data_IF_265317020301
#
_entry.id   IF_265317020301
#
_cell.length_a   1.000
_cell.length_b   1.000
_cell.length_c   1.000
_cell.angle_alpha   90.00
_cell.angle_beta   90.00
_cell.angle_gamma   90.00
#
_symmetry.space_group_name_H-M   'P 1'
#
loop_
_entity.id
_entity.type
_entity.pdbx_description
1 polymer ?
#
# COMPACT_ATOMS: atom_id res chain seq x y z
N UNK A 1 28.40 3.59 -14.26
CA UNK A 1 28.51 3.19 -13.41
C UNK A 1 27.56 2.84 -11.84
N UNK A 2 27.47 3.43 -11.78
CA UNK A 2 25.91 3.36 -10.81
C UNK A 2 25.11 2.17 -10.67
N UNK A 3 24.85 1.97 -11.69
CA UNK A 3 23.78 0.72 -11.80
C UNK A 3 24.03 -0.70 -11.80
N UNK A 4 25.50 -1.27 -12.02
CA UNK A 4 26.63 -2.07 -11.75
C UNK A 4 26.57 -2.27 -10.27
N UNK A 5 26.85 -1.41 -9.56
CA UNK A 5 27.18 -1.18 -7.93
C UNK A 5 25.39 -1.62 -7.02
N UNK A 6 24.52 -1.13 -7.73
CA UNK A 6 23.05 -1.27 -6.82
C UNK A 6 23.34 -3.05 -7.02
N UNK A 7 22.94 -3.32 -8.53
CA UNK A 7 22.86 -5.29 -9.14
C UNK A 7 24.07 -5.62 -7.96
N UNK A 8 25.31 -5.11 -7.38
CA UNK A 8 26.18 -6.04 -6.91
C UNK A 8 25.89 -6.27 -5.61
N UNK A 9 24.90 -5.15 -4.80
CA UNK A 9 24.22 -5.40 -3.62
C UNK A 9 23.32 -6.55 -3.59
N UNK A 10 22.38 -7.04 -4.93
CA UNK A 10 21.55 -8.19 -4.01
C UNK A 10 22.69 -9.26 -4.94
N UNK A 11 24.04 -9.31 -5.52
CA UNK A 11 24.81 -10.25 -5.70
C UNK A 11 25.64 -10.98 -4.85
N UNK A 12 26.26 -9.62 -4.37
CA UNK A 12 27.77 -9.89 -3.45
C UNK A 12 27.77 -9.10 -1.92
N UNK A 13 26.92 -8.14 -1.58
CA UNK A 13 26.64 -7.73 -0.47
C UNK A 13 26.52 -8.65 0.52
N UNK A 14 27.03 -8.33 2.19
CA UNK A 14 26.35 -8.84 3.14
C UNK A 14 25.09 -9.04 2.79
N UNK A 15 24.55 -10.14 3.74
CA UNK A 15 23.01 -10.06 3.97
C UNK A 15 22.30 -8.96 4.38
N UNK A 16 23.04 -8.75 5.72
CA UNK A 16 22.11 -7.88 6.32
C UNK A 16 21.74 -6.41 5.94
N UNK A 17 23.49 -6.28 5.34
CA UNK A 17 23.38 -4.67 4.46
C UNK A 17 22.78 -5.04 3.02
N UNK A 18 22.14 -6.36 2.56
CA UNK A 18 21.95 -5.95 1.29
C UNK A 18 19.91 -5.79 1.37
N UNK A 19 19.85 -6.82 2.83
CA UNK A 19 18.04 -6.45 3.21
C UNK A 19 17.99 -4.80 3.98
N UNK A 20 18.71 -4.50 4.94
CA UNK A 20 18.63 -3.26 5.29
C UNK A 20 18.60 -2.18 4.16
N UNK A 21 19.92 -2.04 3.74
CA UNK A 21 19.89 -0.99 2.49
C UNK A 21 18.39 -0.89 1.37
N UNK A 22 17.66 -1.82 1.59
CA UNK A 22 16.35 -1.94 0.37
C UNK A 22 15.50 -1.44 1.24
N UNK A 23 15.16 -1.98 2.66
CA UNK A 23 14.00 -2.24 3.37
C UNK A 23 13.69 -0.87 3.91
N UNK A 24 15.15 -0.39 4.59
CA UNK A 24 15.16 0.77 5.27
C UNK A 24 14.32 1.67 4.34
N UNK A 25 15.12 2.56 2.97
CA UNK A 25 14.04 3.53 2.31
C UNK A 25 12.75 3.13 2.09
N UNK A 26 12.21 1.61 1.76
CA UNK A 26 11.04 1.25 2.03
C UNK A 26 10.01 1.90 3.15
N UNK A 27 10.20 1.32 3.94
CA UNK A 27 9.80 1.75 5.18
C UNK A 27 9.60 3.32 5.56
N UNK A 28 10.56 4.05 5.56
CA UNK A 28 10.67 5.80 5.24
C UNK A 28 9.93 5.86 4.64
N UNK A 29 9.23 5.38 2.79
CA UNK A 29 8.63 5.67 1.99
C UNK A 29 7.03 5.31 2.64
N UNK A 30 7.04 4.69 3.57
CA UNK A 30 5.68 3.94 4.16
C UNK A 30 5.38 4.91 4.95
N UNK A 31 6.46 5.40 5.88
CA UNK A 31 5.50 6.16 7.10
C UNK A 31 5.99 7.69 6.52
N UNK A 32 6.40 7.84 5.41
CA UNK A 32 5.59 9.26 4.45
C UNK A 32 4.38 9.32 3.89
N UNK A 33 3.88 7.98 3.47
CA UNK A 33 2.37 7.99 3.35
C UNK A 33 1.34 7.97 4.49
N UNK A 34 1.79 7.77 5.66
CA UNK A 34 1.34 7.75 6.89
C UNK A 34 0.92 8.97 7.45
N UNK A 35 2.68 9.84 7.23
CA UNK A 35 2.13 11.47 7.26
C UNK A 35 1.19 12.00 6.84
N UNK A 36 1.09 11.86 5.23
CA UNK A 36 0.55 12.55 4.31
C UNK A 36 -0.66 12.27 5.02
N UNK A 37 -1.22 11.05 5.19
CA UNK A 37 -2.99 10.58 5.07
C UNK A 37 -3.34 11.52 6.17
N UNK A 38 -2.59 11.62 7.08
CA UNK A 38 -2.62 12.03 8.88
C UNK A 38 -2.76 13.33 8.48
N UNK A 39 -1.56 13.92 7.66
CA UNK A 39 -1.68 15.61 7.48
C UNK A 39 -2.83 16.07 6.69
N UNK A 40 -3.51 15.46 5.35
CA UNK A 40 -4.44 15.82 4.81
C UNK A 40 -6.15 15.78 5.29
N UNK A 41 -6.36 14.66 6.63
CA UNK A 41 -7.20 14.58 6.96
C UNK A 41 -6.97 16.17 7.91
N UNK A 42 -6.13 16.11 8.75
CA UNK A 42 -5.72 17.72 9.64
C UNK A 42 -6.07 18.69 9.06
N UNK A 43 -5.48 18.81 7.84
CA UNK A 43 -6.00 20.20 7.35
C UNK A 43 -7.69 20.46 6.31
N UNK A 44 -7.72 18.92 6.02
CA UNK A 44 -9.47 19.66 5.80
C UNK A 44 -10.35 19.72 7.39
N UNK A 45 -10.14 18.97 7.76
CA UNK A 45 -10.71 19.26 9.17
C UNK A 45 -10.26 21.00 9.84
N UNK A 46 -9.46 21.11 9.61
CA UNK A 46 -9.19 23.05 10.02
C UNK A 46 -10.25 23.86 9.15
N UNK A 47 -10.84 23.04 8.11
CA UNK A 47 -12.13 24.12 7.24
C UNK A 47 -13.29 24.52 8.11
N UNK A 48 -13.50 23.86 9.21
CA UNK A 48 -14.45 23.73 10.27
C UNK A 48 -16.16 23.53 9.35
N UNK A 49 -15.62 23.00 7.98
CA UNK A 49 -16.90 22.30 7.22
C UNK A 49 -16.94 20.81 7.38
N UNK A 50 -17.94 20.51 8.12
CA UNK A 50 -18.12 19.04 7.67
C UNK A 50 -18.56 18.35 7.22
N UNK A 51 -19.35 18.75 5.86
CA UNK A 51 -19.68 18.81 4.81
C UNK A 51 -18.28 18.13 3.62
N UNK A 52 -17.46 19.12 3.41
CA UNK A 52 -16.26 19.26 2.99
C UNK A 52 -15.42 17.81 2.90
N UNK A 53 -15.40 17.70 4.81
CA UNK A 53 -15.11 16.70 5.10
C UNK A 53 -15.11 14.84 5.05
N UNK A 54 -17.41 14.79 4.54
CA UNK A 54 -17.60 14.10 4.27
C UNK A 54 -17.13 13.64 3.18
N UNK A 55 -17.46 14.77 1.99
CA UNK A 55 -17.06 14.98 0.77
C UNK A 55 -15.50 13.94 -0.03
N UNK A 56 -14.87 14.30 1.05
CA UNK A 56 -13.57 13.99 1.15
C UNK A 56 -13.30 12.63 1.35
N UNK A 57 -14.21 12.17 2.47
CA UNK A 57 -14.35 10.73 2.90
C UNK A 57 -14.63 9.83 2.06
N UNK A 58 -15.89 10.40 1.08
CA UNK A 58 -16.80 9.51 0.12
C UNK A 58 -16.05 9.27 -1.41
N UNK A 59 -14.84 10.35 -1.62
CA UNK A 59 -14.20 10.21 -2.66
C UNK A 59 -12.82 9.78 -2.40
N UNK A 60 -12.77 8.90 -1.04
CA UNK A 60 -11.63 8.51 -0.89
C UNK A 60 -11.69 6.47 -1.38
N UNK A 61 -12.75 5.99 -1.58
CA UNK A 61 -12.86 4.94 -2.24
C UNK A 61 -12.20 4.80 -3.56
N UNK A 62 -12.71 5.78 -4.39
CA UNK A 62 -12.35 6.49 -5.96
C UNK A 62 -10.96 6.48 -6.08
N UNK A 63 -9.92 7.30 -4.81
CA UNK A 63 -8.84 7.48 -5.46
C UNK A 63 -7.81 6.48 -4.39
N UNK A 64 -8.27 5.39 -3.81
CA UNK A 64 -7.99 3.93 -3.70
C UNK A 64 -7.92 3.03 -4.72
N UNK A 65 -8.77 3.22 -5.86
CA UNK A 65 -9.07 2.11 -6.81
C UNK A 65 -7.92 2.54 -7.94
N UNK A 66 -7.38 4.04 -8.12
CA UNK A 66 -6.36 4.09 -9.14
C UNK A 66 -5.12 3.94 -8.26
N UNK A 67 -4.79 4.16 -6.93
CA UNK A 67 -3.90 3.33 -6.30
C UNK A 67 -3.92 2.21 -6.18
N UNK A 68 -4.76 1.31 -6.45
CA UNK A 68 -4.67 -0.44 -6.09
C UNK A 68 -4.46 -0.69 -7.97
N UNK A 69 -4.96 -0.26 -9.12
CA UNK A 69 -4.70 -0.34 -10.32
C UNK A 69 -2.60 0.10 -10.57
N UNK A 70 -2.41 1.00 -10.15
CA UNK A 70 -0.74 1.35 -9.76
C UNK A 70 -0.29 0.20 -9.27
N UNK A 71 -0.82 -0.38 -8.17
CA UNK A 71 -0.34 -1.64 -7.67
C UNK A 71 0.21 -2.78 -7.81
N UNK A 72 -1.31 -2.91 -8.88
CA UNK A 72 -1.07 -4.46 -10.00
C UNK A 72 0.15 -4.31 -11.04
N UNK A 73 0.30 -3.20 -11.40
CA UNK A 73 1.55 -2.86 -12.36
C UNK A 73 3.18 -3.04 -11.78
N UNK A 74 2.80 -2.15 -10.00
CA UNK A 74 4.00 -1.93 -9.48
C UNK A 74 4.24 -3.06 -9.00
N UNK A 75 4.08 -3.84 -8.48
CA UNK A 75 4.27 -5.27 -7.54
C UNK A 75 4.11 -6.53 -8.09
N UNK A 76 3.52 -6.60 -9.35
CA UNK A 76 3.75 -7.50 -10.36
C UNK A 76 4.57 -7.50 -11.09
N UNK A 77 5.22 -6.41 -11.81
CA UNK A 77 6.57 -5.53 -12.43
C UNK A 77 7.45 -5.76 -11.83
N UNK A 78 7.64 -5.59 -10.39
CA UNK A 78 8.89 -5.69 -9.57
C UNK A 78 9.37 -7.20 -9.00
N UNK A 79 8.03 -8.16 -9.24
CA UNK A 79 8.62 -9.70 -9.18
C UNK A 79 8.79 -10.20 -10.35
N UNK A 80 8.50 -9.77 -11.54
CA UNK A 80 8.98 -10.16 -13.27
C UNK A 80 10.07 -9.47 -13.04
N UNK A 81 10.92 -8.38 -12.72
CA UNK A 81 11.60 -7.78 -13.08
C UNK A 81 13.10 -7.74 -12.39
N UNK A 82 12.58 -8.18 -11.35
CA UNK A 82 13.53 -8.74 -9.82
C UNK A 82 14.28 -10.19 -10.09
N UNK A 83 13.30 -10.89 -10.88
CA UNK A 83 13.74 -12.14 -11.56
C UNK A 83 14.08 -12.33 -12.82
N UNK A 84 13.63 -11.63 -13.83
CA UNK A 84 14.45 -11.44 -15.03
C UNK A 84 15.68 -11.24 -15.07
N UNK A 85 16.16 -9.74 -13.54
CA UNK A 85 17.51 -9.36 -13.50
C UNK A 85 18.41 -10.32 -12.85
N UNK A 86 17.84 -11.17 -12.32
CA UNK A 86 18.49 -12.65 -11.48
C UNK A 86 18.95 -13.93 -12.54
N UNK A 87 18.05 -13.79 -13.22
CA UNK A 87 18.55 -14.40 -14.99
C UNK A 87 19.19 -14.12 -15.74
N UNK A 88 19.83 -12.76 -15.79
CA UNK A 88 20.18 -11.75 -16.72
C UNK A 88 19.39 -11.63 -17.68
N UNK A 89 18.41 -11.86 -17.82
CA UNK A 89 17.52 -11.41 -18.89
C UNK A 89 17.16 -10.18 -18.71
N UNK A 90 18.35 -9.08 -19.23
CA UNK A 90 18.32 -7.68 -19.18
C UNK A 90 17.10 -6.81 -20.03
N UNK A 91 17.06 -7.79 -21.30
CA UNK A 91 15.87 -7.24 -22.38
C UNK A 91 14.80 -8.09 -21.94
N UNK A 92 14.06 -8.38 -21.53
CA UNK A 92 13.12 -9.00 -20.80
C UNK A 92 12.49 -8.53 -19.82
N UNK A 93 13.15 -8.12 -19.02
CA UNK A 93 13.13 -6.64 -17.87
C UNK A 93 12.69 -5.18 -18.10
N UNK A 94 13.29 -4.50 -19.59
CA UNK A 94 13.50 -3.43 -20.34
C UNK A 94 11.63 -4.01 -20.92
N UNK A 95 11.58 -5.10 -21.24
CA UNK A 95 10.35 -5.14 -21.98
C UNK A 95 9.00 -5.27 -20.91
N UNK A 96 9.32 -5.55 -19.69
CA UNK A 96 8.23 -5.50 -18.62
C UNK A 96 8.15 -3.91 -17.84
N UNK A 97 9.45 -3.46 -17.67
CA UNK A 97 9.42 -2.49 -17.68
C UNK A 97 8.48 -1.10 -18.29
N UNK A 98 8.66 -1.16 -19.71
CA UNK A 98 7.85 -0.43 -20.71
C UNK A 98 6.33 -1.20 -20.38
N UNK A 99 6.13 -1.90 -20.62
CA UNK A 99 5.14 -2.63 -20.21
C UNK A 99 3.80 -1.84 -19.48
N UNK A 100 4.77 -2.36 -18.39
CA UNK A 100 4.09 -0.95 -17.10
C UNK A 100 3.99 -0.17 -17.27
N UNK A 101 4.64 1.10 -17.75
CA UNK A 101 4.80 2.28 -17.96
C UNK A 101 3.24 2.81 -18.80
N UNK A 102 3.47 2.07 -20.31
CA UNK A 102 2.30 2.44 -21.02
C UNK A 102 1.28 1.58 -20.58
N UNK A 103 1.05 0.55 -19.75
CA UNK A 103 -0.32 0.47 -19.11
C UNK A 103 -0.88 1.60 -18.66
N UNK A 104 0.20 1.34 -17.52
CA UNK A 104 -0.37 2.83 -16.67
C UNK A 104 -1.09 3.88 -16.97
N UNK A 105 0.15 4.55 -18.30
CA UNK A 105 -0.28 5.57 -18.74
C UNK A 105 -2.03 5.08 -19.61
N UNK A 106 -2.33 3.81 -20.49
CA UNK A 106 -3.00 3.98 -21.08
C UNK A 106 -4.54 3.51 -20.20
N UNK A 107 -4.41 3.11 -18.90
CA UNK A 107 -5.44 2.69 -17.74
C UNK A 107 -5.79 3.84 -17.10
N UNK A 108 -4.44 4.25 -16.62
CA UNK A 108 -4.62 5.36 -15.80
C UNK A 108 -5.83 6.82 -16.79
N UNK A 109 -5.16 6.63 -18.39
CA UNK A 109 -6.32 7.51 -19.03
C UNK A 109 -7.50 7.06 -19.42
N UNK A 110 -7.83 5.95 -19.34
CA UNK A 110 -9.01 5.19 -19.60
C UNK A 110 -10.06 5.10 -18.14
N UNK A 111 -9.51 5.32 -16.99
CA UNK A 111 -10.20 5.34 -16.12
C UNK A 111 -10.29 6.90 -15.67
N UNK A 112 -9.47 7.56 -15.97
CA UNK A 112 -9.83 8.75 -16.09
C UNK A 112 -11.27 9.55 -16.58
N UNK A 113 -10.87 8.77 -18.08
CA UNK A 113 -12.24 9.19 -18.75
C UNK A 113 -13.81 8.67 -18.52
N UNK A 114 -13.61 6.87 -17.65
CA UNK A 114 -14.78 6.51 -17.14
C UNK A 114 -15.24 7.33 -16.35
N UNK A 115 -14.36 7.78 -15.49
CA UNK A 115 -14.76 8.36 -14.21
C UNK A 115 -14.74 9.75 -14.11
N UNK A 116 -15.16 10.74 -15.20
CA UNK A 116 -15.30 11.88 -16.27
C UNK A 116 -16.80 11.99 -16.83
N UNK A 117 -16.66 11.09 -17.79
CA UNK A 117 -17.98 10.40 -17.74
C UNK A 117 -19.26 10.21 -17.57
N UNK A 118 -18.80 9.14 -16.21
CA UNK A 118 -19.63 8.18 -15.19
C UNK A 118 -20.32 9.52 -14.14
N UNK A 119 -19.13 10.20 -13.82
CA UNK A 119 -19.09 11.29 -12.73
C UNK A 119 -20.47 10.99 -11.98
N UNK A 120 -21.80 11.49 -12.50
CA UNK A 120 -23.14 11.58 -11.52
C UNK A 120 -23.50 10.26 -10.90
N UNK A 121 -23.23 9.15 -12.04
CA UNK A 121 -23.17 7.98 -11.80
C UNK A 121 -22.62 7.75 -10.51
N UNK A 122 -21.13 7.58 -10.62
CA UNK A 122 -20.13 7.28 -9.64
C UNK A 122 -20.43 7.95 -8.02
N UNK A 123 -20.89 9.70 -8.00
CA UNK A 123 -21.40 10.40 -7.11
C UNK A 123 -22.68 9.42 -6.29
N UNK A 124 -23.54 9.24 -7.01
CA UNK A 124 -24.80 8.31 -6.70
C UNK A 124 -24.71 7.15 -5.93
N UNK A 125 -23.14 6.55 -6.61
CA UNK A 125 -23.25 4.97 -5.92
C UNK A 125 -22.56 4.76 -4.79
N UNK A 126 -21.32 6.17 -4.44
CA UNK A 126 -20.66 6.45 -3.27
C UNK A 126 -21.52 7.05 -1.87
N UNK A 127 -22.48 7.28 -2.79
CA UNK A 127 -23.56 7.46 -1.80
C UNK A 127 -23.61 9.44 -0.82
N UNK A 128 -23.31 10.44 -2.32
CA UNK A 128 -23.07 11.32 -2.20
C UNK A 128 -24.53 12.19 -1.75
N UNK A 129 -24.74 12.86 -1.02
CA UNK A 129 -26.05 13.64 -0.81
C UNK A 129 -26.10 15.32 -1.55
N UNK A 130 -27.35 15.46 -1.28
CA UNK A 130 -27.30 16.39 -1.99
C UNK A 130 -26.43 18.14 -1.54
N UNK A 131 -26.40 18.00 -0.27
CA UNK A 131 -25.26 18.76 0.76
C UNK A 131 -23.82 18.49 0.27
N UNK A 132 -23.58 16.78 0.05
CA UNK A 132 -21.51 17.07 -0.28
C UNK A 132 -21.88 16.58 -1.67
N UNK A 133 -22.69 16.73 -2.42
CA UNK A 133 -22.74 16.38 -3.82
C UNK A 133 -21.17 17.35 -4.92
N UNK A 134 -21.84 18.52 -4.59
CA UNK A 134 -20.90 19.41 -5.41
C UNK A 134 -19.69 19.64 -4.99
N UNK A 135 -19.30 19.51 -3.12
CA UNK A 135 -17.66 19.04 -3.27
C UNK A 135 -17.02 18.20 -3.45
N UNK A 136 -17.76 16.59 -3.51
CA UNK A 136 -17.49 15.75 -3.77
C UNK A 136 -17.00 15.47 -5.50
N UNK A 137 -18.17 16.20 -6.42
CA UNK A 137 -17.60 16.67 -7.65
C UNK A 137 -16.77 17.37 -7.82
N UNK A 138 -16.69 18.52 -7.24
CA UNK A 138 -15.20 18.80 -7.78
C UNK A 138 -13.86 17.88 -7.06
N UNK A 139 -13.71 17.61 -6.37
CA UNK A 139 -12.68 16.55 -5.83
C UNK A 139 -12.36 15.75 -6.75
N UNK A 140 -13.70 14.92 -7.02
CA UNK A 140 -13.26 13.66 -7.94
C UNK A 140 -12.63 13.76 -9.36
N UNK A 141 -13.49 15.11 -9.87
CA UNK A 141 -12.95 15.95 -11.10
C UNK A 141 -11.21 15.98 -11.12
N UNK A 142 -10.95 16.82 -10.10
CA UNK A 142 -9.49 17.35 -10.26
C UNK A 142 -8.68 15.87 -10.19
N UNK A 143 -9.14 15.23 -8.90
CA UNK A 143 -8.26 13.96 -9.06
C UNK A 143 -8.36 12.74 -10.09
N UNK A 144 -9.74 13.10 -10.76
CA UNK A 144 -9.92 11.73 -11.71
C UNK A 144 -8.91 11.92 -12.81
N UNK A 145 -8.75 13.64 -13.26
CA UNK A 145 -7.49 14.47 -14.32
C UNK A 145 -6.19 13.84 -14.33
N UNK A 146 -5.84 13.07 -12.87
CA UNK A 146 -4.15 12.90 -12.53
C UNK A 146 -3.99 11.67 -12.93
N UNK A 147 -4.88 10.92 -13.34
CA UNK A 147 -5.19 9.12 -12.77
C UNK A 147 -3.95 8.52 -13.41
N UNK A 148 -3.52 9.08 -14.28
CA UNK A 148 -2.18 8.21 -15.30
C UNK A 148 -0.69 8.82 -14.23
N UNK A 149 -1.06 9.92 -13.80
CA UNK A 149 0.34 10.34 -12.86
C UNK A 149 0.01 9.45 -11.36
N UNK A 150 -1.37 9.08 -10.79
CA UNK A 150 -1.49 8.38 -9.62
C UNK A 150 -0.85 6.90 -9.98
N UNK A 151 -1.34 6.51 -11.06
CA UNK A 151 -0.95 5.03 -11.55
C UNK A 151 0.73 4.79 -11.63
N UNK A 152 1.20 6.03 -12.33
CA UNK A 152 2.97 5.95 -12.50
C UNK A 152 3.85 5.82 -11.10
N UNK A 153 3.46 7.26 -10.69
CA UNK A 153 3.99 7.50 -8.92
C UNK A 153 3.92 6.35 -8.40
N UNK A 154 2.22 5.61 -7.86
CA UNK A 154 2.66 4.05 -7.32
C UNK A 154 3.05 3.11 -7.70
N UNK A 155 3.36 3.07 -9.28
CA UNK A 155 4.29 1.81 -9.73
C UNK A 155 5.52 1.75 -9.61
N UNK A 156 5.56 2.92 -10.10
CA UNK A 156 7.14 3.39 -10.31
C UNK A 156 7.79 3.32 -9.13
N UNK A 157 7.60 3.81 -8.18
CA UNK A 157 7.69 3.51 -6.50
C UNK A 157 8.28 2.18 -5.72
N UNK A 158 7.71 1.24 -7.02
CA UNK A 158 7.85 -0.51 -6.65
C UNK A 158 9.06 -0.77 -7.71
N UNK A 159 8.83 -0.62 -8.96
CA UNK A 159 9.53 -1.04 -10.72
C UNK A 159 10.85 -0.51 -9.58
N UNK A 160 11.02 0.85 -9.58
CA UNK A 160 12.72 1.08 -9.79
C UNK A 160 13.29 0.49 -7.99
N UNK A 161 12.59 -0.07 -7.35
CA UNK A 161 13.09 -1.08 -6.02
C UNK A 161 13.61 -2.24 -6.98
N UNK A 162 12.83 -3.00 -8.23
CA UNK A 162 13.38 -3.97 -8.51
C UNK A 162 15.13 -3.98 -8.80
N UNK A 163 15.46 -2.90 -9.16
CA UNK A 163 16.80 -2.69 -9.63
C UNK A 163 18.32 -2.21 -8.68
N UNK A 164 17.67 -2.51 -7.42
CA UNK A 164 18.19 -2.24 -5.94
C UNK A 164 18.24 -0.58 -5.54
N UNK A 165 17.39 0.28 -6.79
CA UNK A 165 17.77 1.56 -6.06
C UNK A 165 16.62 2.01 -5.73
N UNK A 166 15.84 1.53 -4.09
CA UNK A 166 15.16 1.80 -3.27
C UNK A 166 15.39 3.65 -2.32
N UNK A 167 16.28 3.61 -2.52
CA UNK A 167 16.79 5.16 -2.02
C UNK A 167 15.97 5.82 -3.18
N UNK A 168 16.38 5.63 -4.67
CA UNK A 168 15.93 6.69 -5.14
C UNK A 168 13.94 6.29 -5.85
N UNK A 169 13.37 5.29 -5.06
CA UNK A 169 12.28 4.86 -4.97
C UNK A 169 11.81 5.73 -4.56
N UNK A 170 12.16 5.89 -3.08
CA UNK A 170 11.92 6.40 -1.70
C UNK A 170 11.92 8.12 -2.15
N UNK A 171 12.93 8.16 -2.64
CA UNK A 171 12.89 9.82 -2.82
C UNK A 171 11.74 10.43 -3.65
N UNK A 172 11.25 9.75 -4.78
CA UNK A 172 10.01 10.42 -5.31
C UNK A 172 8.93 10.09 -5.14
N UNK A 173 9.00 9.39 -4.08
CA UNK A 173 7.35 8.97 -3.02
C UNK A 173 8.04 10.44 -2.47
N UNK A 174 8.90 10.76 -1.16
CA UNK A 174 9.36 11.55 -0.41
C UNK A 174 9.01 12.96 -0.97
N UNK A 175 9.31 13.42 -2.24
CA UNK A 175 8.69 14.71 -3.04
C UNK A 175 7.35 14.71 -3.01
N UNK A 176 6.78 14.09 -3.27
CA UNK A 176 5.84 13.60 -4.08
C UNK A 176 4.52 13.80 -3.10
N UNK A 177 4.48 13.34 -1.82
CA UNK A 177 3.91 13.94 -0.11
C UNK A 177 4.55 14.70 0.60
N UNK A 178 5.80 14.61 0.29
CA UNK A 178 6.50 16.42 1.43
C UNK A 178 5.75 17.45 0.80
N UNK A 179 5.50 17.31 -0.63
CA UNK A 179 5.20 18.47 -1.62
C UNK A 179 3.73 18.65 -1.28
N UNK A 180 2.80 17.52 -1.24
CA UNK A 180 1.52 17.70 -0.67
C UNK A 180 1.24 18.07 0.51
N UNK A 181 1.61 17.77 1.68
CA UNK A 181 1.61 18.35 3.02
C UNK A 181 2.01 19.29 3.29
N UNK A 182 3.07 20.27 2.09
CA UNK A 182 3.54 21.92 2.26
C UNK A 182 2.64 22.68 1.64
N UNK A 183 1.82 22.07 0.29
CA UNK A 183 0.15 22.67 -0.45
C UNK A 183 -0.50 22.73 0.20
N UNK A 184 -1.11 21.52 0.77
CA UNK A 184 -2.51 21.19 1.56
C UNK A 184 -2.72 22.67 2.35
N UNK A 185 -1.82 23.41 3.61
CA UNK A 185 -2.48 24.70 4.29
C UNK A 185 -2.14 25.95 3.25
N UNK A 186 -1.40 26.05 2.48
CA UNK A 186 -1.39 26.56 1.43
C UNK A 186 -2.78 27.24 0.55
N UNK A 187 -2.82 25.76 -0.42
CA UNK A 187 -4.24 25.94 -0.96
C UNK A 187 -6.10 25.52 -0.35
N UNK A 188 -5.79 24.85 0.95
CA UNK A 188 -6.91 24.72 1.69
C UNK A 188 -6.75 26.19 2.51
N UNK A 189 -5.69 26.78 3.25
CA UNK A 189 -6.32 27.66 4.20
C UNK A 189 -6.27 28.94 4.25
N UNK A 190 -4.62 29.24 3.47
CA UNK A 190 -4.34 30.66 2.79
C UNK A 190 -4.71 31.39 1.72
N UNK A 191 -5.23 30.51 0.52
CA UNK A 191 -5.57 30.45 -0.97
C UNK A 191 -7.37 30.17 -0.23
N UNK A 192 -7.93 29.45 0.62
CA UNK A 192 -9.44 29.73 0.69
C UNK A 192 -9.88 28.26 0.07
N UNK A 193 -9.09 27.77 -1.34
CA UNK A 193 -9.58 26.75 -2.05
C UNK A 193 -10.65 25.65 -1.55
N UNK A 194 -10.27 25.40 -0.12
CA UNK A 194 -11.17 24.19 0.49
C UNK A 194 -10.50 22.99 -0.35
N UNK A 195 -11.49 22.17 -0.58
CA UNK A 195 -11.66 21.01 -0.85
C UNK A 195 -10.80 20.91 -2.11
N UNK A 196 -11.24 22.01 -3.27
CA UNK A 196 -10.63 21.68 -4.34
C UNK A 196 -9.28 22.38 -4.21
N UNK A 197 -8.30 22.73 -3.09
CA UNK A 197 -7.01 23.46 -2.77
C UNK A 197 -6.59 21.52 -2.70
N UNK A 198 -7.35 20.75 -1.57
CA UNK A 198 -6.50 19.69 -0.98
C UNK A 198 -6.58 18.72 -2.40
N UNK A 199 -7.75 18.28 -3.44
CA UNK A 199 -7.07 17.96 -4.44
C UNK A 199 -6.28 18.09 -5.36
N UNK A 200 -6.15 19.45 -5.50
CA UNK A 200 -4.92 20.08 -6.33
C UNK A 200 -3.94 19.82 -5.84
N UNK A 201 -3.62 19.71 -4.29
CA UNK A 201 -2.16 19.71 -3.86
C UNK A 201 -1.98 17.92 -4.35
N UNK A 202 -2.91 17.14 -4.04
CA UNK A 202 -2.74 16.14 -4.24
C UNK A 202 -2.13 15.65 -5.67
N UNK A 203 -2.77 16.12 -6.40
CA UNK A 203 -2.63 16.08 -7.94
C UNK A 203 -0.90 16.46 -7.81
N UNK A 204 -0.88 17.84 -7.35
CA UNK A 204 0.73 17.98 -8.23
C UNK A 204 1.77 16.52 -6.98
N UNK A 205 1.16 16.70 -6.16
CA UNK A 205 2.07 15.80 -5.71
C UNK A 205 2.91 14.39 -6.52
N UNK A 206 1.38 14.16 -6.87
CA UNK A 206 1.54 12.61 -7.61
C UNK A 206 2.23 12.99 -9.13
N UNK A 207 1.98 14.17 -9.48
CA UNK A 207 2.67 14.60 -10.89
C UNK A 207 4.32 14.87 -10.93
N UNK A 208 4.37 15.09 -9.66
CA UNK A 208 5.92 15.58 -9.28
C UNK A 208 6.41 14.48 -8.94
N UNK A 209 5.95 13.31 -8.20
CA UNK A 209 6.60 12.03 -7.81
C UNK A 209 6.68 11.24 -9.33
N UNK A 210 5.77 11.41 -9.92
CA UNK A 210 5.64 10.27 -11.61
C UNK A 210 6.31 11.26 -12.51
N UNK A 211 6.86 12.48 -12.33
CA UNK A 211 7.64 13.07 -13.11
C UNK A 211 9.06 12.98 -12.98
N UNK A 212 9.46 13.02 -11.22
CA UNK A 212 10.48 12.41 -10.95
C UNK A 212 11.31 10.79 -11.43
N UNK A 213 10.18 10.09 -11.42
CA UNK A 213 10.66 9.01 -11.32
C UNK A 213 10.73 8.56 -13.27
N UNK A 214 9.99 9.48 -14.14
CA UNK A 214 10.27 9.50 -15.12
C UNK A 214 11.33 10.01 -15.82
N UNK A 215 12.40 11.42 -14.92
CA UNK A 215 13.48 12.11 -14.99
C UNK A 215 14.36 11.19 -14.74
N UNK A 216 14.32 10.19 -14.17
CA UNK A 216 15.38 9.05 -13.49
C UNK A 216 15.41 7.86 -14.90
N UNK A 217 14.29 7.77 -15.70
CA UNK A 217 14.82 7.22 -16.79
C UNK A 217 15.67 7.60 -17.62
N UNK A 218 14.35 9.02 -18.27
CA UNK A 218 15.40 9.86 -19.36
C UNK A 218 16.54 9.72 -19.31
N UNK A 219 17.20 9.90 -18.08
CA UNK A 219 18.30 10.42 -17.14
C UNK A 219 19.51 9.48 -17.55
N UNK A 220 19.41 8.12 -18.11
CA UNK A 220 19.74 7.25 -18.48
C UNK A 220 20.40 6.44 -16.83
N UNK A 221 19.68 6.99 -16.22
CA UNK A 221 20.48 6.39 -14.91
C UNK A 221 20.06 5.15 -14.47
N UNK A 222 18.83 4.06 -14.99
CA UNK A 222 18.45 3.03 -14.87
C UNK A 222 19.05 1.77 -16.25
N UNK A 223 19.01 0.85 -15.76
CA UNK A 223 19.14 -0.83 -16.43
C UNK A 223 17.74 -0.65 -17.26
N UNK A 224 17.04 -0.62 -17.22
CA UNK A 224 15.38 -0.81 -17.38
C UNK A 224 15.10 0.42 -18.22
N UNK A 225 13.81 0.50 -18.75
CA UNK A 225 13.80 1.19 -19.96
C UNK A 225 11.96 1.62 -19.83
N UNK A 226 11.69 2.70 -20.30
CA UNK A 226 10.25 3.17 -20.41
C UNK A 226 9.87 3.59 -21.93
N UNK A 227 11.20 2.76 -23.04
CA UNK A 227 10.54 3.54 -24.26
C UNK A 227 9.43 2.71 -24.93
N UNK A 228 8.67 3.22 -25.62
CA UNK A 228 7.87 2.33 -26.27
C UNK A 228 7.85 1.74 -27.44
N UNK A 229 9.46 1.78 -27.33
CA UNK A 229 10.07 0.64 -28.76
C UNK A 229 10.35 -0.48 -27.54
N UNK A 230 10.36 -0.44 -26.27
CA UNK A 230 10.65 -2.28 -25.63
C UNK A 230 9.36 -2.40 -25.60
N UNK A 231 7.81 -1.88 -25.43
CA UNK A 231 7.02 -1.98 -25.11
C UNK A 231 6.37 -3.43 -26.08
N UNK A 232 6.06 -4.25 -24.98
CA UNK A 232 5.60 -5.63 -25.28
C UNK A 232 5.00 -6.51 -24.57
N UNK A 233 3.66 -7.14 -25.00
CA UNK A 233 2.47 -8.08 -24.16
C UNK A 233 2.84 -9.48 -24.43
N UNK A 234 4.12 -10.11 -25.53
CA UNK A 234 4.59 -11.25 -25.95
C UNK A 234 5.19 -11.65 -24.44
N UNK A 235 5.75 -12.62 -25.05
CA UNK A 235 6.60 -13.64 -23.71
C UNK A 235 6.07 -13.44 -22.51
N UNK A 236 4.72 -13.89 -22.29
CA UNK A 236 4.42 -13.62 -21.32
C UNK A 236 4.20 -12.32 -20.07
N UNK A 237 4.58 -11.59 -20.95
CA UNK A 237 5.13 -10.52 -20.20
C UNK A 237 3.80 -9.45 -19.44
N UNK A 238 2.70 -9.50 -20.10
CA UNK A 238 1.32 -9.40 -19.56
C UNK A 238 0.90 -9.87 -18.33
N UNK A 239 0.85 -11.42 -18.78
CA UNK A 239 0.10 -12.56 -18.05
C UNK A 239 0.98 -12.75 -16.52
N UNK A 240 2.64 -12.47 -16.83
CA UNK A 240 3.57 -12.69 -15.61
C UNK A 240 3.42 -11.05 -14.52
N UNK A 241 2.89 -10.28 -14.67
CA UNK A 241 2.34 -8.99 -14.41
C UNK A 241 1.62 -8.71 -13.47
N UNK A 242 0.53 -9.06 -14.59
CA UNK A 242 -0.93 -9.40 -13.77
C UNK A 242 -1.07 -10.24 -12.60
N UNK A 243 -0.71 -11.41 -12.92
CA UNK A 243 -1.07 -12.66 -12.27
C UNK A 243 -0.06 -12.51 -10.78
N UNK A 244 0.68 -11.36 -10.59
CA UNK A 244 1.21 -11.32 -9.22
C UNK A 244 0.48 -9.78 -8.85
N UNK A 245 0.66 -9.42 -9.81
CA UNK A 245 -0.33 -7.86 -9.95
C UNK A 245 -2.07 -7.67 -8.91
N UNK A 246 -2.88 -8.20 -10.05
CA UNK A 246 -4.16 -8.72 -9.48
C UNK A 246 -4.07 -9.55 -8.15
N UNK A 247 -3.73 -10.06 -7.19
CA UNK A 247 -3.47 -10.23 -5.90
C UNK A 247 -3.28 -9.42 -5.46
N UNK A 248 -2.29 -8.96 -5.17
CA UNK A 248 -1.80 -7.90 -4.62
C UNK A 248 -2.94 -6.65 -4.10
N UNK A 249 -3.00 -6.16 -5.59
CA UNK A 249 -4.46 -5.31 -5.70
C UNK A 249 -5.87 -5.38 -4.64
N UNK A 250 -6.42 -6.90 -4.97
CA UNK A 250 -7.54 -7.37 -4.21
C UNK A 250 -7.29 -7.39 -2.72
N UNK A 251 -6.28 -7.63 -2.71
CA UNK A 251 -5.70 -7.58 -0.83
C UNK A 251 -6.17 -5.75 -0.53
N UNK A 252 -5.74 -5.18 -1.40
CA UNK A 252 -5.85 -3.77 -0.50
C UNK A 252 -7.52 -3.05 -1.00
N UNK A 253 -8.08 -3.71 -1.98
CA UNK A 253 -9.42 -3.34 -2.17
C UNK A 253 -10.39 -4.19 -0.84
N UNK A 254 -9.80 -5.57 -0.88
CA UNK A 254 -10.86 -6.08 0.45
C UNK A 254 -10.48 -5.08 1.47
N UNK A 255 -9.46 -5.26 2.10
CA UNK A 255 -9.23 -3.89 3.49
C UNK A 255 -10.13 -2.41 3.07
N UNK A 256 -10.15 -2.52 2.03
CA UNK A 256 -11.05 -1.11 1.88
C UNK A 256 -12.44 -1.71 2.31
N UNK A 257 -12.99 -2.61 1.90
CA UNK A 257 -14.35 -3.30 1.79
C UNK A 257 -14.41 -3.51 3.35
N UNK A 258 -13.66 -4.52 3.77
CA UNK A 258 -13.44 -4.37 5.27
C UNK A 258 -13.60 -3.80 6.37
N UNK A 259 -13.11 -2.51 6.19
CA UNK A 259 -13.19 -0.99 7.14
C UNK A 259 -14.63 -0.62 6.83
N UNK A 260 -15.27 -0.95 5.61
CA UNK A 260 -16.52 0.03 5.20
C UNK A 260 -17.47 -1.31 5.61
N UNK A 261 -17.78 -2.40 6.06
CA UNK A 261 -18.24 -3.22 6.82
C UNK A 261 -18.06 -3.12 8.54
N UNK A 262 -17.08 -2.86 8.86
CA UNK A 262 -16.41 -2.89 10.86
C UNK A 262 -17.32 -0.99 10.73
N UNK A 263 -17.11 -0.61 10.37
CA UNK A 263 -18.03 0.56 10.47
C UNK A 263 -19.43 0.91 10.46
N UNK A 264 -19.68 0.13 9.42
CA UNK A 264 -21.44 -0.24 9.28
C UNK A 264 -22.06 -1.36 10.56
N UNK A 265 -21.13 -2.22 10.77
CA UNK A 265 -21.24 -2.59 12.31
C UNK A 265 -21.41 -2.54 12.95
N UNK A 266 -20.42 -1.60 13.49
CA UNK A 266 -20.23 -0.87 14.81
C UNK A 266 -20.93 -0.28 14.79
N UNK A 267 -21.68 0.72 13.50
CA UNK A 267 -22.57 1.85 13.87
C UNK A 267 -23.63 1.51 14.97
N UNK A 268 -24.08 -0.08 14.39
CA UNK A 268 -25.15 -0.21 15.56
C UNK A 268 -25.28 -0.30 17.20
N UNK A 269 -23.55 0.08 17.72
CA UNK A 269 -23.71 0.17 18.93
C UNK A 269 -22.95 1.88 19.04
N UNK A 270 -23.52 2.39 18.13
CA UNK A 270 -23.32 3.88 18.01
C UNK A 270 -22.42 4.30 18.40
N UNK A 271 -22.32 5.66 17.88
CA UNK A 271 -21.28 6.70 17.01
C UNK A 271 -20.08 6.72 17.96
N UNK A 272 -20.02 6.31 19.50
CA UNK A 272 -18.79 6.47 20.15
C UNK A 272 -18.37 5.24 20.09
N UNK A 273 -18.56 4.50 19.44
CA UNK A 273 -17.78 3.19 19.08
C UNK A 273 -17.48 2.83 17.99
N UNK A 274 -17.85 3.84 16.88
CA UNK A 274 -17.18 4.33 15.45
C UNK A 274 -16.51 4.96 15.54
N UNK A 275 -16.49 5.89 16.12
CA UNK A 275 -15.16 6.95 16.49
C UNK A 275 -13.85 6.02 17.30
N UNK A 276 -14.70 5.27 18.20
CA UNK A 276 -13.21 4.19 18.98
C UNK A 276 -12.40 3.68 17.85
N UNK A 277 -13.32 2.89 16.87
CA UNK A 277 -12.44 2.03 16.29
C UNK A 277 -12.12 2.31 15.62
N UNK A 278 -12.27 3.80 14.19
CA UNK A 278 -11.72 4.68 12.92
C UNK A 278 -10.29 5.14 14.32
N UNK A 279 -10.47 5.49 15.67
CA UNK A 279 -9.12 5.68 15.91
C UNK A 279 -8.16 4.76 16.31
N UNK A 280 -8.90 3.56 16.88
CA UNK A 280 -8.16 2.45 17.11
C UNK A 280 -7.29 1.82 15.66
N UNK A 281 -7.99 1.81 14.68
CA UNK A 281 -7.50 1.31 13.14
C UNK A 281 -6.32 1.91 12.83
N UNK A 282 -6.01 3.55 13.45
CA UNK A 282 -4.86 4.57 12.55
C UNK A 282 -4.00 4.28 14.01
N UNK A 283 -3.99 3.54 15.21
CA UNK A 283 -3.09 3.64 16.25
C UNK A 283 -2.13 1.73 15.44
N UNK A 284 -2.99 1.04 15.10
CA UNK A 284 -2.70 -0.33 14.42
C UNK A 284 -2.03 -0.09 12.83
N UNK A 285 -2.16 0.98 12.08
CA UNK A 285 -1.89 1.68 10.93
C UNK A 285 -0.25 1.96 10.85
N UNK A 286 0.01 2.46 12.20
CA UNK A 286 1.12 2.67 12.26
C UNK A 286 2.36 1.89 11.96
N UNK A 287 2.22 0.34 12.89
CA UNK A 287 2.88 -1.08 12.66
C UNK A 287 2.96 -1.09 11.36
N UNK A 288 1.86 -0.98 10.70
CA UNK A 288 0.89 -1.98 9.86
C UNK A 288 2.34 -1.47 8.23
N UNK A 289 2.24 -0.13 8.48
CA UNK A 289 2.79 0.60 7.27
C UNK A 289 4.25 0.18 7.37
N UNK A 290 5.02 0.42 8.34
CA UNK A 290 6.54 0.37 8.42
C UNK A 290 6.86 -1.30 8.13
N UNK A 291 5.82 -2.60 8.45
CA UNK A 291 5.74 -3.71 8.28
C UNK A 291 5.74 -3.98 6.72
N UNK A 292 4.60 -3.37 6.07
CA UNK A 292 4.41 -2.69 4.50
C UNK A 292 5.63 -2.70 3.50
N UNK A 293 6.58 -1.64 3.93
CA UNK A 293 7.43 -1.37 3.58
C UNK A 293 8.66 -2.29 3.82
N UNK A 294 8.86 -2.20 5.41
CA UNK A 294 9.41 -4.08 4.74
C UNK A 294 9.59 -4.75 4.04
N UNK A 295 8.52 -5.40 3.70
CA UNK A 295 8.21 -6.67 2.73
C UNK A 295 8.49 -6.01 1.46
N UNK A 296 8.07 -5.16 0.84
CA UNK A 296 8.03 -4.33 -0.49
C UNK A 296 9.77 -4.64 -0.73
N UNK A 297 10.03 -3.49 0.58
CA UNK A 297 11.81 -3.55 0.35
C UNK A 297 12.61 -4.72 0.19
N UNK A 298 12.38 -5.71 0.66
CA UNK A 298 12.75 -7.36 0.81
C UNK A 298 12.42 -7.62 -0.02
N UNK A 299 11.38 -7.81 -0.69
CA UNK A 299 10.84 -8.36 -1.95
C UNK A 299 11.56 -8.71 -3.65
N UNK A 300 12.18 -7.51 -4.10
CA UNK A 300 13.44 -7.26 -5.33
C UNK A 300 14.97 -8.30 -4.83
N UNK A 301 15.26 -8.33 -3.54
CA UNK A 301 16.55 -8.85 -3.15
C UNK A 301 15.96 -10.31 -3.34
N UNK A 302 15.05 -11.13 -3.04
CA UNK A 302 14.49 -12.29 -2.77
C UNK A 302 13.74 -12.68 -4.32
N UNK A 303 13.41 -12.05 -5.25
CA UNK A 303 13.18 -12.03 -6.45
C UNK A 303 14.55 -12.50 -7.39
N UNK A 304 15.63 -11.53 -7.50
CA UNK A 304 16.85 -11.39 -8.07
C UNK A 304 17.77 -12.92 -7.46
N UNK A 305 17.83 -13.40 -6.09
CA UNK A 305 18.17 -14.70 -5.73
C UNK A 305 16.93 -15.96 -6.63
N UNK A 306 15.74 -15.84 -6.47
CA UNK A 306 15.09 -16.83 -7.28
C UNK A 306 15.48 -17.33 -8.84
N UNK A 307 15.82 -15.43 -9.29
CA UNK A 307 15.78 -15.76 -10.82
C UNK A 307 17.71 -16.18 -10.63
N UNK A 308 18.44 -15.48 -10.26
CA UNK A 308 19.93 -15.96 -10.04
C UNK A 308 19.90 -17.55 -9.41
N UNK A 309 18.81 -18.50 -9.18
CA UNK A 309 18.51 -19.78 -8.63
C UNK A 309 19.81 -19.84 -7.45
N UNK A 310 19.83 -18.66 -6.48
CA UNK A 310 21.16 -18.97 -5.78
C UNK A 310 19.74 -18.72 -4.47
N UNK A 311 19.57 -19.90 -3.94
CA UNK A 311 19.07 -20.90 -2.84
C UNK A 311 19.71 -20.55 -1.18
N UNK A 312 20.59 -20.77 -1.41
CA UNK A 312 21.79 -20.24 -0.03
C UNK A 312 21.40 -18.93 0.12
N UNK A 313 21.33 -18.34 -0.84
CA UNK A 313 21.31 -16.52 -0.49
C UNK A 313 20.19 -16.43 -0.48
N UNK A 314 18.92 -16.77 -0.93
CA UNK A 314 17.73 -16.83 -0.84
C UNK A 314 16.93 -16.79 0.85
N UNK A 315 17.70 -18.26 0.93
CA UNK A 315 17.11 -18.55 2.43
C UNK A 315 17.79 -17.76 3.50
N UNK A 316 18.76 -17.35 3.71
CA UNK A 316 19.83 -16.47 4.29
C UNK A 316 19.12 -14.91 4.45
N UNK A 317 18.77 -14.27 3.30
CA UNK A 317 18.17 -12.93 3.09
C UNK A 317 16.84 -13.00 3.54
N UNK A 318 15.92 -14.24 3.31
CA UNK A 318 14.57 -14.74 4.05
C UNK A 318 14.59 -14.92 5.89
N UNK A 319 15.52 -15.54 6.13
CA UNK A 319 15.30 -15.74 7.69
C UNK A 319 16.00 -14.45 8.35
N UNK A 320 16.94 -13.63 7.61
CA UNK A 320 16.97 -12.27 8.49
C UNK A 320 16.30 -11.27 8.06
N UNK A 321 15.73 -11.60 7.10
CA UNK A 321 14.81 -10.93 6.77
C UNK A 321 13.02 -11.16 7.84
N UNK A 322 12.71 -12.16 8.20
CA UNK A 322 11.83 -13.20 8.77
C UNK A 322 12.34 -11.84 10.48
N UNK A 323 13.32 -12.15 10.75
CA UNK A 323 13.72 -11.92 12.43
C UNK A 323 13.77 -10.61 12.62
N UNK A 324 14.44 -10.19 11.65
CA UNK A 324 14.25 -8.60 11.84
C UNK A 324 13.22 -7.98 11.52
N UNK A 325 12.10 -8.47 10.44
CA UNK A 325 10.48 -7.89 10.81
C UNK A 325 9.82 -8.49 12.00
N UNK A 326 10.35 -9.69 12.60
CA UNK A 326 9.78 -10.02 14.18
C UNK A 326 9.85 -9.12 15.28
N UNK A 327 11.56 -8.76 15.31
CA UNK A 327 11.72 -7.93 16.28
C UNK A 327 11.22 -6.41 15.94
N UNK A 328 11.10 -5.77 14.72
CA UNK A 328 10.29 -4.55 14.58
C UNK A 328 8.98 -4.58 15.11
N UNK A 329 8.40 -5.06 14.67
CA UNK A 329 6.87 -5.54 15.13
C UNK A 329 6.28 -5.39 16.17
N UNK A 330 7.80 -6.12 16.83
CA UNK A 330 7.25 -6.54 18.16
C UNK A 330 7.47 -5.32 19.10
N UNK A 331 8.79 -4.55 18.79
CA UNK A 331 8.86 -3.16 19.67
C UNK A 331 7.98 -2.30 18.89
N UNK A 332 7.88 -2.03 17.63
CA UNK A 332 6.84 -1.22 17.24
C UNK A 332 5.36 -1.59 18.36
N UNK A 333 4.73 -2.48 18.12
CA UNK A 333 3.81 -3.16 18.90
C UNK A 333 3.59 -2.56 20.15
N UNK A 334 5.23 -2.96 20.71
CA UNK A 334 5.20 -2.61 22.43
C UNK A 334 5.47 -1.00 22.59
N UNK A 335 5.75 -0.02 21.60
CA UNK A 335 5.90 1.20 21.60
C UNK A 335 4.01 1.75 21.71
N UNK A 336 3.17 1.13 20.51
CA UNK A 336 1.79 1.51 20.52
C UNK A 336 1.32 1.29 21.50
N UNK A 337 1.37 0.12 22.19
CA UNK A 337 0.66 -0.44 23.14
C UNK A 337 1.20 0.63 24.70
N UNK A 338 1.79 0.84 24.91
CA UNK A 338 2.44 1.64 26.08
C UNK A 338 1.94 2.81 25.72
N UNK A 339 2.00 3.98 24.29
CA UNK A 339 1.17 4.98 23.92
C UNK A 339 0.08 5.41 23.80
N UNK A 340 -0.73 3.82 23.52
CA UNK A 340 -2.09 4.06 23.65
C UNK A 340 -3.09 4.83 23.54
N UNK A 341 -3.33 5.13 25.08
CA UNK A 341 -3.44 6.28 25.88
C UNK A 341 -3.16 7.71 25.12
N UNK A 342 -2.17 8.21 25.27
CA UNK A 342 -1.52 9.50 24.26
C UNK A 342 -2.20 9.57 22.92
N UNK A 343 -1.97 8.08 22.69
CA UNK A 343 -2.38 8.22 20.97
C UNK A 343 -3.47 8.88 20.75
N UNK A 344 -4.84 7.85 21.43
CA UNK A 344 -5.77 8.02 21.41
C UNK A 344 -6.15 9.46 21.59
N UNK A 345 -5.60 10.14 22.98
CA UNK A 345 -6.10 11.06 23.49
C UNK A 345 -5.74 12.17 22.44
N UNK A 346 -5.13 12.37 21.34
CA UNK A 346 -4.91 13.31 20.53
C UNK A 346 -5.93 13.51 19.41
N UNK A 347 -6.63 12.44 19.29
CA UNK A 347 -8.18 11.94 18.41
C UNK A 347 -9.51 12.17 19.25
N UNK A 348 -9.60 11.68 20.10
CA UNK A 348 -11.30 11.40 20.77
C UNK A 348 -10.33 11.87 21.88
N UNK A 349 -11.84 13.16 22.24
CA UNK A 349 -11.91 14.30 23.65
C UNK A 349 -13.17 13.63 24.30
N UNK A 350 -13.73 12.93 23.87
CA UNK A 350 -14.76 12.22 24.34
C UNK A 350 -14.63 10.88 25.52
N UNK A 351 -15.27 10.97 26.89
CA UNK A 351 -14.51 9.97 27.62
C UNK A 351 -15.03 8.10 26.95
N UNK A 352 -16.30 8.26 26.50
CA UNK A 352 -16.78 6.86 26.34
C UNK A 352 -16.28 6.99 25.01
N UNK A 353 -16.17 7.38 23.88
CA UNK A 353 -14.85 7.48 22.44
C UNK A 353 -13.76 7.15 23.01
N UNK A 354 -13.28 7.92 23.69
CA UNK A 354 -11.67 7.38 24.61
C UNK A 354 -11.46 6.07 25.08
N UNK A 355 -12.19 5.68 25.94
CA UNK A 355 -12.62 4.32 26.36
C UNK A 355 -12.13 3.21 25.28
N UNK A 356 -13.34 2.97 24.52
CA UNK A 356 -13.49 2.55 23.10
C UNK A 356 -12.66 2.26 22.61
N UNK A 357 -11.87 3.49 22.31
CA UNK A 357 -10.18 3.72 21.14
C UNK A 357 -9.36 3.02 22.20
N UNK A 358 -9.35 2.77 23.06
CA UNK A 358 -8.27 2.34 23.86
C UNK A 358 -8.37 0.93 23.95
N UNK A 359 -9.40 -0.06 24.49
CA UNK A 359 -10.10 -0.88 24.43
C UNK A 359 -9.91 -1.13 23.27
N UNK A 360 -10.35 -0.98 22.12
CA UNK A 360 -9.77 -1.61 20.77
C UNK A 360 -8.84 -1.32 20.40
N UNK A 361 -8.33 -0.85 20.42
CA UNK A 361 -6.45 -0.82 19.91
C UNK A 361 -5.62 -2.10 20.86
N UNK A 362 -5.97 -1.75 21.69
CA UNK A 362 -5.11 -3.08 22.57
C UNK A 362 -5.79 -4.40 22.38
N UNK A 363 -7.03 -4.70 21.72
CA UNK A 363 -7.22 -5.76 20.99
C UNK A 363 -6.86 -5.94 19.98
N UNK A 364 -6.41 -5.39 18.85
CA UNK A 364 -6.10 -4.63 17.90
C UNK A 364 -4.78 -5.17 17.32
N UNK A 365 -3.67 -4.68 18.67
CA UNK A 365 -2.25 -4.86 18.62
C UNK A 365 -1.91 -5.84 19.13
N UNK A 366 -2.88 -6.78 19.62
CA UNK A 366 -2.19 -8.26 20.08
C UNK A 366 -1.42 -9.12 19.43
N UNK A 367 -1.87 -8.94 17.75
CA UNK A 367 -1.63 -9.34 17.03
C UNK A 367 -0.88 -8.65 15.77
N UNK A 368 -0.17 -7.28 16.45
CA UNK A 368 0.35 -6.37 15.47
C UNK A 368 1.96 -6.85 15.15
N UNK A 369 2.26 -7.53 15.82
CA UNK A 369 4.07 -8.11 16.67
C UNK A 369 4.14 -9.41 14.97
N UNK A 370 3.16 -9.84 14.58
CA UNK A 370 2.84 -10.90 13.56
C UNK A 370 2.37 -10.06 12.40
N UNK A 371 2.64 -8.44 12.08
CA UNK A 371 2.74 -8.48 10.85
C UNK A 371 4.02 -7.95 9.98
N UNK A 372 4.64 -7.75 10.88
CA UNK A 372 6.26 -8.10 9.85
C UNK A 372 6.38 -9.69 8.63
N UNK A 373 6.46 -10.49 9.85
CA UNK A 373 6.12 -11.98 9.27
C UNK A 373 5.68 -12.34 7.99
N UNK A 374 4.12 -11.87 8.33
CA UNK A 374 3.01 -11.98 7.50
C UNK A 374 3.12 -11.17 6.05
N UNK A 375 3.78 -9.71 6.15
CA UNK A 375 4.15 -9.28 5.09
C UNK A 375 5.56 -9.69 4.23
N UNK A 376 6.27 -9.82 5.37
CA UNK A 376 7.68 -10.54 4.25
C UNK A 376 7.36 -12.12 3.50
N UNK A 377 6.49 -12.78 4.25
CA UNK A 377 5.97 -14.14 3.49
C UNK A 377 5.35 -14.09 2.34
N UNK A 378 4.18 -13.28 2.29
CA UNK A 378 3.85 -12.60 1.06
C UNK A 378 4.77 -11.91 -0.17
N UNK A 379 5.54 -11.71 0.45
CA UNK A 379 6.07 -10.64 -0.68
C UNK A 379 7.31 -11.28 -0.85
N UNK A 380 7.77 -12.62 -0.39
CA UNK A 380 8.40 -14.02 -0.38
C UNK A 380 7.94 -14.53 -1.77
N UNK A 381 6.14 -14.92 -1.19
CA UNK A 381 5.50 -15.38 -2.24
C UNK A 381 5.33 -14.62 -3.43
N UNK A 382 5.15 -13.90 -3.68
CA UNK A 382 5.57 -12.93 -4.62
C UNK A 382 6.45 -12.90 -5.32
N UNK A 383 8.02 -12.96 -4.85
CA UNK A 383 9.03 -12.78 -5.16
C UNK A 383 9.04 -14.07 -5.86
N UNK A 384 8.90 -15.34 -5.44
CA UNK A 384 9.06 -16.20 -6.34
C UNK A 384 7.68 -16.68 -7.75
N UNK A 385 6.75 -15.40 -7.69
CA UNK A 385 5.78 -15.94 -9.06
C UNK A 385 4.81 -16.35 -8.12
N UNK A 386 4.78 -16.93 -7.20
CA UNK A 386 3.55 -18.04 -6.52
C UNK A 386 2.20 -17.05 -6.33
N UNK A 387 1.41 -17.04 -7.51
CA UNK A 387 0.33 -16.06 -7.50
C UNK A 387 -0.58 -16.20 -7.20
N UNK A 388 -1.08 -17.96 -7.10
CA UNK A 388 -2.64 -18.99 -6.55
C UNK A 388 -2.02 -18.65 -4.87
N UNK A 389 -1.04 -18.78 -4.28
CA UNK A 389 -0.64 -18.34 -3.16
C UNK A 389 -0.54 -17.50 -2.33
N UNK A 390 -0.54 -16.40 -2.89
CA UNK A 390 -0.21 -14.91 -2.97
C UNK A 390 -1.65 -14.55 -2.44
N UNK A 391 -2.56 -14.92 -3.76
CA UNK A 391 -4.06 -14.81 -4.22
C UNK A 391 -4.43 -14.85 -2.74
N UNK A 392 -4.20 -16.36 -2.02
CA UNK A 392 -5.14 -16.87 -1.41
C UNK A 392 -4.67 -16.23 -0.08
N UNK A 393 -3.84 -16.00 0.18
CA UNK A 393 -3.11 -15.17 1.29
C UNK A 393 -3.61 -13.74 1.86
N UNK A 394 -3.43 -13.52 0.32
CA UNK A 394 -4.35 -11.59 0.75
C UNK A 394 -6.15 -11.40 0.83
N UNK A 395 -6.28 -12.41 -0.03
CA UNK A 395 -7.50 -12.75 0.16
C UNK A 395 -8.35 -12.98 1.64
N UNK A 396 -7.75 -14.21 2.04
CA UNK A 396 -8.22 -14.51 3.29
C UNK A 396 -7.59 -14.03 4.63
N UNK A 397 -6.65 -12.78 4.76
CA UNK A 397 -6.63 -11.75 5.75
C UNK A 397 -7.59 -11.00 5.97
N UNK A 398 -8.54 -10.52 4.56
CA UNK A 398 -8.97 -9.41 4.47
C UNK A 398 -10.40 -9.80 4.41
N UNK A 399 -10.44 -10.74 3.75
CA UNK A 399 -11.98 -10.92 3.01
C UNK A 399 -12.56 -12.55 3.36
N UNK A 400 -12.06 -13.59 3.19
CA UNK A 400 -12.56 -15.02 3.03
C UNK A 400 -12.51 -15.55 4.49
N UNK A 401 -11.23 -15.23 5.52
CA UNK A 401 -11.44 -15.11 6.85
C UNK A 401 -11.86 -14.23 8.06
N UNK A 402 -11.66 -13.29 7.60
CA UNK A 402 -12.25 -12.24 8.14
C UNK A 402 -13.47 -11.20 8.49
N UNK A 403 -14.39 -11.77 7.22
CA UNK A 403 -15.63 -11.13 7.08
C UNK A 403 -16.70 -11.99 7.73
N UNK A 404 -16.08 -13.41 8.08
CA UNK A 404 -17.07 -14.26 8.51
C UNK A 404 -16.75 -14.49 9.46
N UNK A 405 -15.64 -14.15 10.54
CA UNK A 405 -15.19 -13.88 11.67
C UNK A 405 -16.23 -12.98 12.29
N UNK A 406 -15.61 -11.51 11.50
CA UNK A 406 -16.39 -10.54 12.36
C UNK A 406 -18.30 -10.99 12.36
N UNK A 407 -18.94 -11.27 11.42
CA UNK A 407 -20.37 -11.53 11.58
C UNK A 407 -20.48 -13.04 12.99
N UNK A 408 -19.65 -13.80 13.13
CA UNK A 408 -19.58 -14.64 13.95
C UNK A 408 -19.38 -14.42 15.26
N UNK A 409 -17.97 -13.53 15.75
CA UNK A 409 -17.76 -13.53 16.47
C UNK A 409 -18.60 -12.24 17.07
N UNK A 410 -19.10 -10.83 16.24
CA UNK A 410 -20.09 -10.04 16.23
C UNK A 410 -21.12 -10.42 16.90
N UNK A 411 -21.82 -12.22 16.81
CA UNK A 411 -22.99 -12.05 17.04
C UNK A 411 -22.85 -12.93 18.02
N UNK A 412 -21.35 -13.31 18.64
CA UNK A 412 -21.44 -13.92 19.94
C UNK A 412 -20.96 -12.93 21.21
N UNK A 413 -19.99 -11.89 20.51
CA UNK A 413 -19.45 -10.95 21.65
C UNK A 413 -19.76 -9.80 21.05
N UNK A 414 -21.01 -9.08 20.29
CA UNK A 414 -20.85 -8.02 20.06
C UNK A 414 -19.85 -7.36 19.96
N UNK A 415 -19.82 -5.92 20.11
CA UNK A 415 -19.17 -4.88 19.66
C UNK A 415 -17.29 -5.23 20.10
N UNK A 416 -17.57 -5.80 20.59
CA UNK A 416 -15.50 -6.56 21.10
C UNK A 416 -15.20 -7.92 20.30
N UNK A 417 -16.53 -8.47 19.57
CA UNK A 417 -16.23 -9.57 18.92
C UNK A 417 -16.10 -8.98 17.85
N UNK A 418 -16.63 -7.90 17.30
CA UNK A 418 -16.21 -7.23 15.89
C UNK A 418 -14.93 -7.10 15.69
N UNK A 419 -14.45 -6.19 16.64
CA UNK A 419 -12.86 -6.30 16.56
C UNK A 419 -11.95 -7.56 17.00
N UNK A 420 -12.01 -8.95 17.60
CA UNK A 420 -11.60 -9.91 17.50
C UNK A 420 -11.42 -10.12 16.21
N UNK A 421 -12.36 -10.36 15.56
CA UNK A 421 -12.57 -10.72 14.02
C UNK A 421 -10.74 -10.57 13.34
N UNK A 422 -10.08 -9.49 13.54
CA UNK A 422 -9.28 -9.24 12.98
C UNK A 422 -7.95 -9.83 13.61
N UNK A 423 -7.78 -9.94 14.71
CA UNK A 423 -6.53 -10.54 15.55
C UNK A 423 -6.93 -12.35 14.74
N UNK A 424 -8.24 -12.76 14.84
CA UNK A 424 -8.29 -13.96 14.52
C UNK A 424 -7.68 -14.37 13.36
N UNK A 425 -8.51 -13.52 12.23
CA UNK A 425 -7.88 -13.45 10.72
C UNK A 425 -6.68 -13.15 10.82
N UNK A 426 -6.29 -12.57 11.46
CA UNK A 426 -4.09 -12.21 11.14
C UNK A 426 -3.45 -13.36 11.61
N UNK A 427 -3.96 -14.21 12.67
CA UNK A 427 -3.50 -15.58 13.12
C UNK A 427 -3.70 -16.58 12.30
N UNK A 428 -4.90 -16.53 11.78
CA UNK A 428 -5.37 -17.59 10.68
C UNK A 428 -4.35 -17.58 9.22
N UNK A 429 -4.26 -16.34 9.00
CA UNK A 429 -4.02 -15.89 7.76
C UNK A 429 -2.44 -16.26 7.41
N UNK A 430 -1.79 -15.81 9.07
CA UNK A 430 -0.21 -15.99 8.57
C UNK A 430 0.13 -17.80 8.64
N UNK A 431 -0.85 -18.99 9.56
CA UNK A 431 -1.28 -20.07 9.30
C UNK A 431 -0.93 -20.37 8.17
N UNK A 432 -1.81 -20.01 7.22
CA UNK A 432 -2.22 -20.46 5.81
C UNK A 432 -0.78 -19.71 5.08
N UNK A 433 -0.83 -18.55 5.31
CA UNK A 433 0.74 -18.30 4.55
C UNK A 433 1.84 -19.39 4.74
N UNK A 434 1.98 -19.34 6.08
CA UNK A 434 3.89 -20.55 6.67
C UNK A 434 3.06 -21.79 5.67
N UNK A 435 1.73 -22.41 5.51
CA UNK A 435 1.84 -23.52 5.05
C UNK A 435 1.82 -23.72 3.29
N UNK A 436 1.34 -22.54 3.18
CA UNK A 436 1.26 -22.38 1.53
C UNK A 436 2.74 -22.46 0.86
N UNK A 437 3.33 -21.08 1.51
CA UNK A 437 5.13 -21.43 1.78
C UNK A 437 5.95 -22.75 1.68
N UNK A 438 5.58 -22.77 2.58
CA UNK A 438 6.35 -24.39 3.08
C UNK A 438 6.32 -25.35 1.73
N UNK A 439 4.46 -25.97 1.27
CA UNK A 439 4.10 -26.82 0.33
C UNK A 439 4.66 -26.12 -0.84
N UNK A 440 4.58 -25.04 -1.02
CA UNK A 440 5.49 -24.86 -2.25
C UNK A 440 7.31 -24.49 -2.59
N UNK A 441 7.88 -24.88 -1.30
CA UNK A 441 9.35 -24.96 -1.07
C UNK A 441 9.39 -26.26 -1.06
N UNK A 442 8.86 -27.11 -1.01
CA UNK A 442 8.98 -28.88 -1.67
C UNK A 442 8.70 -29.04 -2.67
N UNK A 443 7.89 -28.45 -2.99
CA UNK A 443 7.79 -28.77 -4.56
C UNK A 443 8.89 -28.04 -5.61
N UNK A 444 9.81 -27.33 -5.14
CA UNK A 444 10.92 -26.92 -5.87
C UNK A 444 12.64 -27.18 -5.44
N UNK A 445 12.63 -28.11 -4.47
CA UNK A 445 13.27 -28.93 -4.07
C UNK A 445 13.11 -29.83 -4.67
#
# INVERSE_FOLDING_TARGET
MENNKSMEVFAKAPIRKAVLQNALPAMAAMLMVLIYNLADTFFIGQTHDDLQVAAVSLATPVFLLFMSVGTVFGIGGTSVISRALGEGRKNYAKKVCSFCMWSCVAVGVLMSALFLIFMDQILALIGASAETWDYARTYLTIVSCSGPFVLIANCYSNVIRAEGQSGKAMMGQLLGNLLNVILDPIMILVFGWNIAGAAIATVIGNVVGAGYYIIYFLKGSSSLSISLKDFSVKEKVASGVLAIGIPAALGNLLMSLSSILMNSQMAKYGDMAVAGVGVAMKVTMMTSMVCIGLGQGVQPLLGYCVGAKNWERYRSSLKFSLIFAFLLSAVLTLICYLFTGQIVSVFLTDAAAYDYGVSFAHILLCTSILFGVFYVLVNALQARGAATESLIVNISRQGLIYIPAMFILGAIFHETGLIWAQPVADVLSLLLAIVLYVRKTKKML
#
